data_IF_098073388928
#
_entry.id   IF_098073388928
#
_cell.length_a   1.000
_cell.length_b   1.000
_cell.length_c   1.000
_cell.angle_alpha   90.00
_cell.angle_beta   90.00
_cell.angle_gamma   90.00
#
_symmetry.space_group_name_H-M   'P 1'
#
loop_
_entity.id
_entity.type
_entity.pdbx_description
1 polymer ?
#
# COMPACT_ATOMS: atom_id res chain seq x y z
N UNK A 1 -27.07 14.06 -3.01
CA UNK A 1 -26.22 13.05 -2.49
C UNK A 1 -25.69 12.71 -3.66
N UNK A 2 -24.46 12.61 -3.03
CA UNK A 2 -23.70 11.99 -4.10
C UNK A 2 -23.62 10.32 -4.19
N UNK A 3 -22.74 9.74 -5.26
CA UNK A 3 -22.65 8.20 -5.22
C UNK A 3 -22.05 8.02 -4.20
N UNK A 4 -21.11 8.48 -3.11
CA UNK A 4 -20.59 8.32 -2.59
C UNK A 4 -20.62 8.48 -0.93
N UNK A 5 -21.88 9.45 -1.21
CA UNK A 5 -23.13 9.21 0.08
C UNK A 5 -23.61 8.26 0.20
N UNK A 6 -24.03 7.86 -1.03
CA UNK A 6 -24.71 6.51 -1.14
C UNK A 6 -24.28 5.09 -0.33
N UNK A 7 -23.09 5.42 -1.37
CA UNK A 7 -22.37 4.29 -0.91
C UNK A 7 -22.16 4.03 1.17
N UNK A 8 -22.05 5.44 1.53
CA UNK A 8 -21.41 5.33 2.67
C UNK A 8 -22.49 4.79 3.85
N UNK A 9 -23.75 5.35 3.13
CA UNK A 9 -25.39 5.32 4.21
C UNK A 9 -25.85 3.14 3.95
N UNK A 10 -25.57 2.66 2.86
CA UNK A 10 -25.24 1.08 2.54
C UNK A 10 -24.17 0.62 3.22
N UNK A 11 -23.34 0.68 3.22
CA UNK A 11 -21.73 0.65 4.20
C UNK A 11 -22.26 0.56 5.83
N UNK A 12 -23.11 1.82 6.24
CA UNK A 12 -23.09 1.39 7.78
C UNK A 12 -24.59 1.16 8.14
N UNK A 13 -25.67 0.44 7.00
CA UNK A 13 -26.51 -0.59 7.49
C UNK A 13 -26.13 -2.01 7.58
N UNK A 14 -24.85 -1.86 7.59
CA UNK A 14 -24.26 -3.82 6.77
C UNK A 14 -24.79 -4.38 8.38
N UNK A 15 -24.16 -5.24 8.59
CA UNK A 15 -24.64 -6.23 9.56
C UNK A 15 -22.86 -6.65 9.73
N UNK A 16 -22.70 -6.63 11.30
CA UNK A 16 -21.52 -6.39 11.74
C UNK A 16 -20.38 -7.14 10.68
N UNK A 17 -20.99 -8.53 10.58
CA UNK A 17 -20.01 -9.41 9.75
C UNK A 17 -19.52 -9.43 8.22
N UNK A 18 -20.29 -8.61 7.60
CA UNK A 18 -20.33 -8.19 6.30
C UNK A 18 -19.86 -6.71 6.19
N UNK A 19 -19.75 -6.08 7.05
CA UNK A 19 -18.82 -4.68 7.08
C UNK A 19 -17.36 -4.91 7.68
N UNK A 20 -16.96 -6.49 8.40
CA UNK A 20 -15.76 -6.73 8.42
C UNK A 20 -15.07 -7.15 7.03
N UNK A 21 -15.70 -7.90 6.76
CA UNK A 21 -15.17 -8.76 5.11
C UNK A 21 -15.54 -7.65 4.04
N UNK A 22 -15.96 -6.34 3.88
CA UNK A 22 -15.82 -5.48 3.27
C UNK A 22 -14.64 -4.92 3.26
N UNK A 23 -14.13 -4.36 4.94
CA UNK A 23 -13.02 -4.01 5.42
C UNK A 23 -11.57 -4.23 4.69
N UNK A 24 -11.95 -5.68 4.99
CA UNK A 24 -10.87 -6.40 4.50
C UNK A 24 -10.94 -6.19 2.95
N UNK A 25 -11.62 -6.48 1.68
CA UNK A 25 -11.62 -6.29 0.94
C UNK A 25 -11.22 -4.98 0.39
N UNK A 26 -11.46 -3.75 0.86
CA UNK A 26 -10.80 -2.95 0.80
C UNK A 26 -9.13 -2.55 0.93
N UNK A 27 -9.19 -3.01 2.29
CA UNK A 27 -7.21 -3.68 2.51
C UNK A 27 -6.83 -4.44 1.10
N UNK A 28 -7.31 -4.95 1.41
CA UNK A 28 -6.72 -6.15 -0.11
C UNK A 28 -6.75 -5.37 -1.27
N UNK A 29 -7.10 -4.04 -1.69
CA UNK A 29 -7.60 -3.23 -2.73
C UNK A 29 -6.26 -2.33 -2.71
N UNK A 30 -6.49 -1.97 -1.05
CA UNK A 30 -4.98 -0.46 -1.21
C UNK A 30 -3.95 -1.29 -1.43
N UNK A 31 -3.69 -2.90 -0.64
CA UNK A 31 -2.68 -3.50 -1.36
C UNK A 31 -1.97 -3.65 -2.54
N UNK A 32 -3.19 -3.95 -3.66
CA UNK A 32 -2.97 -3.84 -4.98
C UNK A 32 -2.70 -3.09 -5.73
N UNK A 33 -2.71 -1.54 -5.25
CA UNK A 33 -2.86 -0.18 -5.85
C UNK A 33 -1.47 0.25 -5.10
N UNK A 34 -0.93 -0.26 -3.91
CA UNK A 34 0.21 -0.23 -3.41
C UNK A 34 0.99 -1.08 -4.12
N UNK A 35 0.97 -2.31 -4.61
CA UNK A 35 1.98 -3.32 -5.36
C UNK A 35 2.03 -2.38 -6.81
N UNK A 36 1.33 -2.03 -7.37
CA UNK A 36 1.24 -0.98 -9.00
C UNK A 36 2.18 -0.07 -8.57
N UNK A 37 1.98 1.09 -7.65
CA UNK A 37 2.50 2.22 -7.31
C UNK A 37 3.94 1.46 -7.62
N UNK A 38 4.36 0.84 -6.70
CA UNK A 38 5.95 0.74 -6.06
C UNK A 38 6.28 0.39 -7.43
N UNK A 39 5.68 -0.80 -8.21
CA UNK A 39 6.39 -1.34 -9.60
C UNK A 39 6.66 -0.21 -10.48
N UNK A 40 5.71 0.70 -10.76
CA UNK A 40 5.71 2.18 -11.18
C UNK A 40 6.90 2.81 -10.88
N UNK A 41 7.08 3.15 -9.44
CA UNK A 41 8.09 3.65 -8.96
C UNK A 41 10.01 3.35 -8.78
N UNK A 42 9.64 2.09 -9.18
CA UNK A 42 10.96 1.41 -8.91
C UNK A 42 11.00 1.16 -10.83
N UNK A 43 10.08 1.19 -11.92
CA UNK A 43 10.34 1.22 -13.20
C UNK A 43 10.86 3.16 -13.56
N UNK A 44 10.57 3.79 -13.00
CA UNK A 44 10.82 5.36 -12.81
C UNK A 44 12.23 6.12 -11.71
N UNK A 45 12.45 4.61 -11.60
CA UNK A 45 14.03 4.97 -10.69
C UNK A 45 13.69 5.90 -9.58
N UNK A 46 12.71 5.83 -9.10
CA UNK A 46 12.26 6.84 -8.39
C UNK A 46 12.75 6.26 -6.75
N UNK A 47 12.99 5.02 -6.82
CA UNK A 47 13.82 4.71 -5.75
C UNK A 47 15.31 4.05 -5.96
N UNK A 48 16.05 4.45 -7.06
CA UNK A 48 17.88 4.73 -7.09
C UNK A 48 18.26 4.79 -5.62
N UNK A 49 17.72 6.26 -5.33
CA UNK A 49 18.35 6.30 -4.02
C UNK A 49 18.82 5.31 -2.80
N UNK A 50 17.83 4.44 -2.40
CA UNK A 50 17.94 3.61 -1.96
C UNK A 50 18.66 2.40 -1.92
N UNK A 51 19.53 2.04 -3.20
CA UNK A 51 20.02 1.62 -3.56
C UNK A 51 21.55 1.81 -3.49
N UNK A 52 21.50 3.14 -3.97
CA UNK A 52 22.54 3.81 -3.81
C UNK A 52 23.10 4.14 -1.94
N UNK A 53 22.50 4.48 -1.48
CA UNK A 53 22.06 4.37 0.27
C UNK A 53 22.97 2.79 0.76
N UNK A 54 21.75 1.90 0.40
CA UNK A 54 22.76 0.45 0.73
C UNK A 54 23.68 0.49 0.09
N UNK A 55 24.30 0.65 -0.82
CA UNK A 55 25.85 0.58 -1.74
C UNK A 55 26.86 0.94 -0.73
N UNK A 56 26.56 2.60 0.08
CA UNK A 56 27.60 3.16 0.58
C UNK A 56 27.42 2.76 1.89
N UNK A 57 26.10 2.22 2.54
CA UNK A 57 26.34 1.54 3.98
C UNK A 57 27.13 0.38 4.00
N UNK A 58 27.18 -0.81 2.80
CA UNK A 58 27.87 -1.56 2.29
C UNK A 58 29.32 -1.28 2.33
N UNK A 59 30.19 -0.24 1.78
CA UNK A 59 31.28 0.01 1.52
C UNK A 59 31.64 0.71 2.60
N UNK A 60 30.85 1.21 3.68
CA UNK A 60 30.84 1.65 5.31
C UNK A 60 30.98 0.71 6.35
N UNK A 61 30.99 -0.71 5.48
CA UNK A 61 30.82 -1.52 6.76
C UNK A 61 29.66 -1.91 7.57
N UNK A 62 28.70 -0.54 7.46
CA UNK A 62 27.32 -0.35 8.12
C UNK A 62 26.41 -1.72 8.45
N UNK A 63 26.41 -2.28 6.87
CA UNK A 63 24.90 -3.42 6.69
C UNK A 63 25.30 -4.22 8.05
N UNK A 64 23.88 -4.99 8.88
CA UNK A 64 23.87 -5.78 9.33
C UNK A 64 23.29 -6.76 9.06
N UNK A 65 24.25 -7.73 9.33
CA UNK A 65 24.02 -9.18 9.49
C UNK A 65 22.19 -9.77 9.28
N UNK A 66 21.22 -10.19 7.93
CA UNK A 66 20.31 -10.69 7.96
C UNK A 66 19.59 -11.58 8.95
#
# INVERSE_FOLDING_TARGET
>A
MTQVEHIQAEIEALAPEDFVRLRKWFADKDWQSWDEQLETDIAEGKLDFLLEEAMTAKHQGKLQEL
#
